data_IF_359143362987
#
_entry.id   IF_359143362987
#
_cell.length_a   1.000
_cell.length_b   1.000
_cell.length_c   1.000
_cell.angle_alpha   90.00
_cell.angle_beta   90.00
_cell.angle_gamma   90.00
#
_symmetry.space_group_name_H-M   'P 1'
#
loop_
_entity.id
_entity.type
_entity.pdbx_description
1 polymer ?
#
# COMPACT_ATOMS: atom_id res chain seq x y z
N UNK A 1 16.17 12.37 1.52
CA UNK A 1 14.99 12.63 1.79
C UNK A 1 14.06 14.35 1.38
N UNK A 2 14.28 14.94 2.05
CA UNK A 2 13.40 16.73 1.87
C UNK A 2 13.31 16.81 0.74
N UNK A 3 14.17 16.52 -0.41
CA UNK A 3 14.14 17.19 -1.74
C UNK A 3 13.12 15.69 -2.49
N UNK A 4 13.38 14.83 -2.00
CA UNK A 4 12.21 13.78 -2.36
C UNK A 4 10.25 13.95 -2.43
N UNK A 5 10.50 14.24 -0.75
CA UNK A 5 9.31 14.28 0.03
C UNK A 5 8.61 15.93 -0.92
N UNK A 6 9.82 16.80 -1.38
CA UNK A 6 8.90 17.96 -2.58
C UNK A 6 9.08 17.60 -3.53
N UNK A 7 9.35 16.10 -4.05
CA UNK A 7 8.79 16.44 -5.41
C UNK A 7 7.59 15.10 -5.65
N UNK A 8 7.29 13.90 -4.70
CA UNK A 8 6.21 13.45 -4.03
C UNK A 8 5.34 14.58 -3.75
N UNK A 9 5.26 15.72 -3.79
CA UNK A 9 4.52 16.59 -3.06
C UNK A 9 3.73 17.13 -4.67
N UNK A 10 4.50 17.04 -5.98
CA UNK A 10 3.38 17.34 -7.27
C UNK A 10 2.57 16.16 -7.80
N UNK A 11 2.55 14.51 -7.08
CA UNK A 11 1.56 13.40 -7.60
C UNK A 11 1.88 13.32 -9.25
N UNK A 12 2.65 13.54 -9.31
CA UNK A 12 3.46 13.33 -11.41
C UNK A 12 3.94 11.60 -10.85
N UNK A 13 4.67 11.29 -9.62
CA UNK A 13 4.97 9.50 -9.45
C UNK A 13 3.23 8.84 -9.25
N UNK A 14 2.29 9.73 -9.03
CA UNK A 14 1.22 8.97 -9.10
C UNK A 14 0.21 8.95 -10.79
N UNK A 15 0.62 9.70 -11.31
CA UNK A 15 0.38 9.61 -13.16
C UNK A 15 1.23 8.64 -13.72
N UNK A 16 2.10 8.60 -12.87
CA UNK A 16 3.23 7.71 -13.84
C UNK A 16 3.11 6.42 -13.05
N UNK A 17 2.28 5.68 -12.30
CA UNK A 17 1.76 4.65 -11.90
C UNK A 17 2.97 4.11 -10.39
N UNK A 18 3.80 4.94 -10.32
CA UNK A 18 5.04 4.62 -9.24
C UNK A 18 4.11 4.28 -7.59
N UNK A 19 4.34 3.34 -6.64
CA UNK A 19 4.74 3.53 -5.28
C UNK A 19 5.44 4.30 -4.52
N UNK A 20 4.92 4.26 -3.63
CA UNK A 20 5.75 4.82 -2.28
C UNK A 20 5.53 3.89 -0.88
N UNK A 21 7.15 3.20 -0.46
CA UNK A 21 7.38 2.34 0.50
C UNK A 21 7.97 3.74 1.95
N UNK A 22 7.07 3.53 2.61
CA UNK A 22 7.31 4.77 3.78
C UNK A 22 7.74 3.60 4.64
N UNK A 23 8.74 3.39 5.71
CA UNK A 23 9.32 2.34 6.42
C UNK A 23 10.34 3.74 7.59
N UNK A 24 9.85 2.76 9.18
CA UNK A 24 10.46 3.57 10.23
C UNK A 24 9.98 2.99 11.76
N UNK A 25 10.65 3.79 12.67
CA UNK A 25 10.12 3.15 13.99
C UNK A 25 8.73 3.34 14.37
N UNK A 26 7.98 3.25 15.29
CA UNK A 26 6.54 3.81 15.99
C UNK A 26 7.12 5.33 16.33
N UNK A 27 5.87 6.46 15.82
CA UNK A 27 5.86 7.46 16.12
C UNK A 27 6.97 8.65 15.34
N UNK A 28 7.59 8.06 14.03
CA UNK A 28 8.40 8.99 13.37
C UNK A 28 6.97 9.63 12.43
N UNK A 29 6.49 9.83 12.05
CA UNK A 29 5.32 10.47 11.35
C UNK A 29 5.05 9.81 9.64
N UNK A 30 5.05 8.28 9.59
CA UNK A 30 4.87 7.13 8.75
C UNK A 30 3.40 7.69 8.36
N UNK A 31 2.69 7.98 9.20
CA UNK A 31 1.30 7.50 8.87
C UNK A 31 0.77 9.21 8.16
N UNK A 32 1.47 10.09 9.14
CA UNK A 32 1.38 11.74 8.52
C UNK A 32 1.83 11.90 7.31
N UNK A 33 2.79 11.33 6.93
CA UNK A 33 3.79 11.50 5.41
C UNK A 33 2.71 10.95 4.38
N UNK A 34 2.43 9.55 4.82
CA UNK A 34 1.12 8.94 3.93
C UNK A 34 0.38 9.98 3.61
N UNK A 35 -0.60 10.40 5.12
CA UNK A 35 -2.05 11.15 5.12
C UNK A 35 -1.36 12.20 3.93
N UNK A 36 -0.35 13.10 4.09
CA UNK A 36 0.47 14.37 3.49
C UNK A 36 0.13 14.14 2.03
N UNK A 37 0.55 13.32 1.68
CA UNK A 37 0.56 13.06 0.31
C UNK A 37 -0.65 12.75 -0.75
N UNK A 38 -1.78 11.54 0.06
CA UNK A 38 -2.98 11.58 -0.33
C UNK A 38 -3.84 12.72 0.03
N UNK A 39 -3.79 13.65 0.73
CA UNK A 39 -4.10 15.18 0.54
C UNK A 39 -3.70 15.70 -0.38
N UNK A 40 -2.60 15.30 -0.91
CA UNK A 40 -2.06 16.58 -1.87
C UNK A 40 -2.73 15.77 -2.85
N UNK A 41 -2.53 14.93 -3.22
CA UNK A 41 -3.29 14.33 -4.51
C UNK A 41 -5.22 14.62 -4.57
N UNK A 42 -5.73 14.26 -3.42
CA UNK A 42 -6.68 15.06 -3.40
C UNK A 42 -7.28 16.07 -3.88
N UNK A 43 -6.24 17.12 -3.39
CA UNK A 43 -6.09 18.33 -3.88
C UNK A 43 -5.74 18.89 -5.24
N UNK A 44 -5.55 17.86 -5.99
CA UNK A 44 -5.38 17.67 -7.29
C UNK A 44 -6.31 16.78 -8.18
N UNK A 45 -7.53 16.54 -7.40
CA UNK A 45 -8.37 15.99 -8.27
C UNK A 45 -8.28 14.76 -8.27
N UNK A 46 -7.31 13.92 -8.02
CA UNK A 46 -7.29 12.74 -7.70
C UNK A 46 -8.21 11.51 -6.68
N UNK A 47 -8.56 11.12 -7.01
CA UNK A 47 -9.32 9.63 -5.97
C UNK A 47 -8.23 9.16 -4.76
N UNK A 48 -8.35 9.19 -3.69
CA UNK A 48 -7.33 8.81 -2.43
C UNK A 48 -8.43 7.94 -1.52
N UNK A 49 -7.78 6.82 -1.02
CA UNK A 49 -8.32 5.49 0.31
C UNK A 49 -7.81 5.40 1.06
N UNK A 50 -7.43 5.82 2.68
CA UNK A 50 -6.67 5.16 3.70
C UNK A 50 -7.46 3.82 3.82
N UNK A 51 -6.59 3.09 4.25
CA UNK A 51 -6.50 1.62 4.70
C UNK A 51 -5.77 1.81 5.77
N UNK A 52 -6.06 0.72 7.38
CA UNK A 52 -4.92 0.35 7.78
C UNK A 52 -5.72 -1.20 7.56
N UNK A 53 -4.42 -1.73 7.12
CA UNK A 53 -4.02 -2.91 6.71
C UNK A 53 -4.90 -4.38 7.34
N UNK A 54 -5.08 -4.17 8.46
CA UNK A 54 -5.83 -5.33 9.46
C UNK A 54 -7.32 -4.83 9.06
N UNK A 55 -7.92 -4.10 9.33
CA UNK A 55 -9.38 -3.59 8.94
C UNK A 55 -9.63 -3.59 7.32
N UNK A 56 -8.85 -3.80 6.61
CA UNK A 56 -8.95 -3.76 5.22
C UNK A 56 -9.17 -5.47 5.10
N UNK A 57 -8.03 -6.48 5.65
CA UNK A 57 -8.36 -7.91 5.27
C UNK A 57 -9.45 -8.24 6.19
N UNK A 58 -9.79 -8.05 7.30
CA UNK A 58 -11.09 -8.18 8.03
C UNK A 58 -12.37 -7.74 6.83
N UNK A 59 -12.55 -6.79 6.16
CA UNK A 59 -13.13 -6.23 4.72
C UNK A 59 -13.51 -7.07 3.82
N UNK A 60 -12.05 -7.61 3.63
CA UNK A 60 -11.69 -8.61 2.38
C UNK A 60 -12.70 -9.89 3.09
N UNK A 61 -12.25 -10.45 4.27
CA UNK A 61 -13.04 -12.08 4.67
C UNK A 61 -14.33 -11.68 4.82
N UNK A 62 -14.83 -10.38 5.28
CA UNK A 62 -16.42 -10.64 5.33
C UNK A 62 -16.81 -10.81 3.68
N UNK A 63 -16.66 -10.06 2.89
CA UNK A 63 -16.92 -9.84 1.62
C UNK A 63 -16.51 -11.25 0.77
N UNK A 64 -15.52 -11.73 1.16
CA UNK A 64 -15.52 -13.65 0.86
C UNK A 64 -17.10 -14.27 1.31
N UNK A 65 -16.99 -14.46 3.19
CA UNK A 65 -18.17 -14.79 3.06
C UNK A 65 -19.55 -14.40 2.32
N UNK A 66 -19.79 -13.49 2.21
CA UNK A 66 -21.07 -12.35 1.82
C UNK A 66 -21.59 -12.59 0.47
N UNK A 67 -20.04 -13.20 -0.33
CA UNK A 67 -20.38 -12.99 -2.08
C UNK A 67 -19.90 -11.64 -2.70
N UNK A 68 -19.50 -10.75 -1.81
CA UNK A 68 -19.70 -9.47 -2.29
C UNK A 68 -17.77 -9.00 -2.41
N UNK A 69 -16.77 -9.99 -2.21
CA UNK A 69 -15.48 -9.78 -2.69
C UNK A 69 -15.14 -8.91 -4.32
N UNK A 70 -15.71 -9.90 -5.12
CA UNK A 70 -15.35 -9.23 -6.40
C UNK A 70 -15.43 -7.66 -6.55
N UNK A 71 -16.30 -7.57 -6.41
CA UNK A 71 -17.55 -5.92 -5.68
C UNK A 71 -16.33 -4.95 -4.96
N UNK A 72 -16.21 -5.12 -4.17
CA UNK A 72 -14.81 -4.60 -3.38
C UNK A 72 -13.73 -4.62 -3.82
N UNK A 73 -13.00 -5.49 -4.73
CA UNK A 73 -12.06 -5.21 -5.61
C UNK A 73 -12.40 -3.85 -6.64
N UNK A 74 -13.25 -4.43 -7.08
CA UNK A 74 -14.14 -3.44 -8.42
C UNK A 74 -14.07 -1.54 -7.49
N UNK A 75 -14.44 -1.94 -6.22
CA UNK A 75 -14.18 -0.67 -5.55
C UNK A 75 -13.23 0.14 -5.40
N UNK A 76 -12.10 -0.50 -4.66
CA UNK A 76 -10.69 -0.08 -4.34
C UNK A 76 -10.34 -0.04 -5.43
N UNK A 77 -10.10 -0.89 -6.95
CA UNK A 77 -9.42 -0.28 -8.62
C UNK A 77 -9.97 1.31 -8.55
N UNK A 78 -11.14 1.72 -8.62
CA UNK A 78 -11.43 2.90 -8.78
C UNK A 78 -10.49 3.64 -8.13
N UNK A 79 -9.97 3.73 -7.29
CA UNK A 79 -9.02 4.74 -6.36
C UNK A 79 -7.98 5.20 -7.67
N UNK A 80 -7.47 6.53 -8.04
CA UNK A 80 -5.81 7.07 -8.38
C UNK A 80 -5.06 5.74 -7.39
N UNK A 81 -5.41 6.45 -5.78
CA UNK A 81 -4.59 6.26 -4.60
C UNK A 81 -5.11 5.06 -3.83
N UNK A 82 -3.92 4.17 -2.99
CA UNK A 82 -4.44 3.79 -2.05
C UNK A 82 -3.41 4.07 -1.02
N UNK A 83 -3.37 3.94 0.04
CA UNK A 83 -2.99 4.24 1.59
C UNK A 83 -3.14 2.84 1.86
N UNK A 84 -2.12 2.10 2.32
CA UNK A 84 -1.83 1.13 3.12
C UNK A 84 -0.98 0.81 4.16
N UNK A 85 -1.67 1.90 5.45
CA UNK A 85 -0.73 1.71 6.80
C UNK A 85 -0.58 0.76 7.39
N UNK A 86 0.12 0.66 8.25
CA UNK A 86 0.14 -0.56 9.54
C UNK A 86 0.57 -1.90 8.79
N UNK A 87 1.08 -2.22 8.00
CA UNK A 87 1.78 -2.99 6.70
C UNK A 87 3.24 -4.18 7.67
N UNK A 88 2.38 -5.29 7.78
CA UNK A 88 3.13 -6.67 8.09
C UNK A 88 3.39 -6.44 9.47
N UNK A 89 2.39 -5.77 10.58
CA UNK A 89 2.86 -5.86 11.84
C UNK A 89 2.23 -7.04 12.59
N UNK A 90 1.91 -7.99 11.79
CA UNK A 90 1.63 -9.01 11.94
C UNK A 90 1.78 -10.35 10.91
N UNK A 91 2.68 -11.20 10.75
CA UNK A 91 2.25 -12.50 9.63
C UNK A 91 0.82 -12.46 9.14
N UNK A 92 1.24 -12.71 7.74
CA UNK A 92 -0.18 -12.56 7.20
C UNK A 92 -0.28 -14.24 6.91
N UNK A 93 -1.87 -14.47 6.82
CA UNK A 93 -2.21 -15.75 6.43
C UNK A 93 -2.17 -16.27 5.33
N UNK A 94 -2.24 -17.18 4.80
CA UNK A 94 -2.27 -17.35 3.11
C UNK A 94 -3.17 -16.85 2.21
N UNK A 95 -4.60 -16.55 3.07
CA UNK A 95 -5.83 -16.16 2.35
C UNK A 95 -5.36 -14.42 2.49
N UNK A 96 -4.89 -13.99 3.63
CA UNK A 96 -4.68 -12.33 3.45
C UNK A 96 -3.57 -12.15 2.50
N UNK A 97 -2.48 -12.90 2.06
CA UNK A 97 -1.48 -12.58 0.90
C UNK A 97 -2.31 -12.83 -0.32
N UNK A 98 -2.93 -13.86 -0.68
CA UNK A 98 -3.64 -13.92 -1.98
C UNK A 98 -4.67 -12.75 -1.79
N UNK A 99 -5.84 -12.46 -1.00
CA UNK A 99 -6.72 -10.80 -1.08
C UNK A 99 -5.63 -9.86 -1.19
N UNK A 100 -4.53 -9.75 -0.53
CA UNK A 100 -3.42 -8.52 -1.07
C UNK A 100 -2.74 -8.24 -2.23
N UNK A 101 -2.82 -9.69 -3.20
CA UNK A 101 -1.87 -9.90 -4.23
C UNK A 101 -3.00 -9.15 -5.20
N UNK A 102 -4.10 -9.72 -5.32
CA UNK A 102 -5.46 -9.58 -5.74
C UNK A 102 -5.27 -7.93 -6.05
N UNK A 103 -5.59 -7.13 -5.18
CA UNK A 103 -5.61 -5.78 -5.15
C UNK A 103 -4.24 -5.38 -5.62
N UNK A 104 -2.81 -5.82 -5.49
CA UNK A 104 -1.98 -5.21 -5.86
C UNK A 104 -1.87 -5.35 -7.55
N UNK A 105 -2.41 -6.56 -7.84
CA UNK A 105 -2.47 -7.00 -9.50
C UNK A 105 -3.03 -5.92 -10.00
N UNK A 106 -4.28 -5.73 -9.87
CA UNK A 106 -5.29 -5.10 -10.37
C UNK A 106 -5.01 -3.42 -10.02
N UNK A 107 -3.94 -3.35 -9.31
CA UNK A 107 -3.85 -1.72 -9.42
C UNK A 107 -1.71 -1.52 -10.29
N UNK A 108 -1.34 -2.54 -10.27
CA UNK A 108 0.19 -2.88 -10.83
C UNK A 108 -0.10 -2.05 -12.33
N UNK A 109 1.05 -1.13 -13.17
CA UNK A 109 1.07 -0.38 -13.47
C UNK A 109 -0.53 0.61 -14.23
N UNK A 110 -1.44 0.70 -13.07
CA UNK A 110 -2.71 1.27 -13.61
C UNK A 110 -2.87 2.31 -12.42
N UNK A 111 -2.31 1.90 -10.91
CA UNK A 111 -2.44 3.28 -10.20
C UNK A 111 -1.87 2.84 -9.16
N UNK A 112 -1.58 4.01 -8.27
CA UNK A 112 -0.25 3.69 -7.07
C UNK A 112 -0.69 3.28 -5.54
N UNK A 113 -0.13 2.85 -5.14
CA UNK A 113 -0.12 3.13 -3.72
C UNK A 113 0.74 3.20 -2.79
N UNK A 114 0.65 4.07 -1.76
CA UNK A 114 1.80 3.92 -0.73
C UNK A 114 1.62 3.17 0.48
N UNK A 115 2.54 2.35 0.72
CA UNK A 115 2.87 1.64 2.04
C UNK A 115 3.29 2.14 2.94
N UNK A 116 3.02 2.37 4.32
CA UNK A 116 3.49 2.75 5.32
C UNK A 116 3.75 1.41 6.27
N UNK A 117 4.96 1.17 6.77
CA UNK A 117 5.47 -0.64 7.68
C UNK A 117 6.43 0.62 8.96
N UNK A 118 6.59 -0.19 10.03
CA UNK A 118 7.37 -0.43 11.08
C UNK A 118 8.63 -1.31 10.61
N UNK A 119 7.48 -2.36 9.63
CA UNK A 119 8.94 -3.47 9.83
C UNK A 119 9.92 -2.81 8.57
N UNK A 120 11.22 -3.03 8.48
CA UNK A 120 12.30 -3.16 7.38
C UNK A 120 11.25 -3.88 6.56
N UNK A 121 11.71 -3.30 5.01
CA UNK A 121 11.70 -4.26 3.89
C UNK A 121 12.21 -5.53 3.44
N UNK A 122 13.25 -5.54 3.47
CA UNK A 122 14.06 -6.89 3.99
C UNK A 122 13.55 -7.95 4.63
N UNK A 123 12.35 -7.22 5.66
CA UNK A 123 11.86 -8.43 6.63
C UNK A 123 10.35 -8.63 5.80
N UNK A 124 10.25 -7.92 5.03
CA UNK A 124 8.60 -8.35 4.42
C UNK A 124 8.55 -9.41 4.09
N UNK A 125 9.05 -9.86 3.06
CA UNK A 125 9.63 -11.58 2.78
C UNK A 125 8.75 -12.88 3.79
N UNK A 126 9.30 -12.57 5.39
CA UNK A 126 9.50 -13.32 6.12
C UNK A 126 8.04 -13.21 7.08
N UNK A 127 7.54 -11.94 6.40
CA UNK A 127 6.01 -11.76 6.81
C UNK A 127 4.33 -12.68 6.23
N UNK A 128 5.29 -13.00 5.16
CA UNK A 128 4.02 -13.40 4.52
C UNK A 128 4.59 -15.08 4.52
N UNK A 129 3.37 -15.56 4.06
CA UNK A 129 3.04 -17.22 4.49
C UNK A 129 3.97 -18.15 3.53
N UNK A 130 3.94 -18.29 2.55
CA UNK A 130 5.01 -18.59 1.51
C UNK A 130 5.74 -18.18 0.22
N UNK A 131 7.10 -18.29 0.19
CA UNK A 131 8.30 -17.37 -0.85
C UNK A 131 7.37 -16.98 -2.05
N UNK A 132 6.55 -17.94 -2.85
CA UNK A 132 5.72 -18.03 -4.21
C UNK A 132 5.19 -16.44 -4.44
N UNK A 133 4.39 -16.69 -2.96
CA UNK A 133 3.21 -14.94 -2.93
C UNK A 133 4.17 -13.88 -2.49
N UNK A 134 5.07 -14.49 -1.76
CA UNK A 134 6.01 -13.55 -1.18
C UNK A 134 6.63 -12.66 -2.41
N UNK A 135 7.41 -13.48 -3.56
CA UNK A 135 8.11 -13.31 -5.01
C UNK A 135 6.87 -11.80 -5.09
N UNK A 136 5.69 -12.52 -5.43
CA UNK A 136 4.26 -12.16 -6.21
C UNK A 136 4.55 -10.42 -5.65
N UNK A 137 3.93 -10.84 -4.40
CA UNK A 137 3.41 -9.48 -3.96
C UNK A 137 4.65 -8.22 -3.63
N UNK A 138 5.63 -8.47 -3.17
CA UNK A 138 6.68 -7.51 -3.67
C UNK A 138 7.46 -7.67 -4.95
N UNK A 139 7.07 -8.50 -6.02
CA UNK A 139 7.41 -7.59 -7.07
C UNK A 139 6.27 -6.94 -7.78
N UNK A 140 5.25 -6.76 -7.33
CA UNK A 140 4.03 -5.67 -7.43
C UNK A 140 4.43 -4.23 -7.02
N UNK A 141 4.56 -4.29 -5.52
CA UNK A 141 5.29 -3.00 -4.99
C UNK A 141 6.17 -2.85 -4.92
N UNK A 142 7.50 -3.26 -5.31
CA UNK A 142 8.82 -3.26 -5.22
C UNK A 142 9.61 -2.35 -6.50
N UNK A 143 9.39 -3.02 -7.18
CA UNK A 143 9.57 -2.48 -8.96
C UNK A 143 9.57 -1.49 -9.33
N UNK A 144 8.17 -0.79 -9.32
CA UNK A 144 8.13 0.66 -9.62
C UNK A 144 7.88 1.52 -8.11
N UNK A 145 8.85 1.95 -7.71
CA UNK A 145 8.61 2.38 -6.21
C UNK A 145 9.80 3.44 -5.78
N UNK A 146 9.30 4.37 -4.93
CA UNK A 146 9.76 5.54 -4.52
C UNK A 146 10.06 4.85 -2.67
N UNK A 147 11.07 4.76 -2.17
CA UNK A 147 11.80 4.27 -1.01
C UNK A 147 12.13 5.70 0.48
N UNK A 148 11.37 5.19 1.12
CA UNK A 148 11.49 6.29 2.37
C UNK A 148 11.85 5.75 3.69
N UNK A 149 12.85 6.22 4.00
CA UNK A 149 13.32 5.12 5.49
C UNK A 149 13.48 6.85 6.47
N UNK A 150 11.92 7.09 7.28
CA UNK A 150 11.99 7.78 7.98
C UNK A 150 12.81 7.31 9.57
N UNK A 151 13.73 8.17 9.87
CA UNK A 151 14.48 8.38 11.21
C UNK A 151 14.27 9.40 11.93
N UNK A 152 14.08 8.74 13.56
CA UNK A 152 13.53 9.66 14.77
C UNK A 152 15.39 10.49 15.30
#
# INVERSE_FOLDING_TARGET
DRALIRTLSSCQWIESNLNVLITGPAGVGKTFLACALAQAACRQGMSARYYRVSLLLTELAMARGDGTFTRLLRQLSKFNLLVLDDWALAPFTPEQARDLLEILDDRSETSSVIIASQIPMEHWHQSLPDPTLADAILDRIAHNSHRITLKG
#
